data_IF_974796785437
#
_entry.id   IF_974796785437
#
_cell.length_a   1.000
_cell.length_b   1.000
_cell.length_c   1.000
_cell.angle_alpha   90.00
_cell.angle_beta   90.00
_cell.angle_gamma   90.00
#
_symmetry.space_group_name_H-M   'P 1'
#
loop_
_entity.id
_entity.type
_entity.pdbx_description
1 polymer ?
#
# COMPACT_ATOMS: atom_id res chain seq x y z
N UNK A 1 15.63 -47.00 -1.91
CA UNK A 1 14.61 -46.26 -2.53
C UNK A 1 15.57 -45.28 -2.33
N UNK A 2 16.55 -44.85 -3.75
CA UNK A 2 17.43 -43.78 -3.47
C UNK A 2 16.51 -42.46 -3.29
N UNK A 3 17.29 -41.54 -2.45
CA UNK A 3 16.87 -40.32 -2.41
C UNK A 3 17.17 -38.93 -3.01
N UNK A 4 16.81 -38.42 -3.08
CA UNK A 4 17.65 -36.75 -3.78
C UNK A 4 17.87 -36.13 -2.53
N UNK A 5 19.08 -35.76 -2.05
CA UNK A 5 19.56 -34.44 -1.24
C UNK A 5 19.77 -33.18 -1.74
N UNK A 6 19.56 -32.32 -0.93
CA UNK A 6 20.29 -30.82 -1.06
C UNK A 6 22.03 -30.33 -0.14
N UNK A 7 22.70 -30.84 -0.75
CA UNK A 7 24.01 -30.33 0.29
C UNK A 7 24.16 -28.77 0.41
N UNK A 8 23.94 -28.07 1.99
CA UNK A 8 23.59 -26.91 2.44
C UNK A 8 25.36 -26.83 3.03
N UNK A 9 26.32 -26.14 2.72
CA UNK A 9 27.58 -25.91 3.21
C UNK A 9 27.39 -24.65 4.23
N UNK A 10 28.16 -24.73 5.58
CA UNK A 10 28.24 -24.39 6.55
C UNK A 10 29.49 -23.78 6.63
N UNK A 11 30.64 -22.66 7.64
CA UNK A 11 31.35 -22.49 7.97
C UNK A 11 31.81 -23.65 8.84
N UNK A 12 33.33 -24.13 8.55
CA UNK A 12 34.21 -25.06 9.52
C UNK A 12 33.63 -26.19 8.65
N UNK A 13 33.52 -26.51 7.29
CA UNK A 13 33.19 -27.58 6.40
C UNK A 13 31.89 -28.58 7.74
N UNK A 14 30.85 -28.04 7.64
CA UNK A 14 29.79 -28.83 8.32
C UNK A 14 29.05 -28.66 6.90
N UNK A 15 28.27 -29.50 6.94
CA UNK A 15 27.37 -29.64 5.79
C UNK A 15 26.00 -30.30 6.86
N UNK A 16 24.18 -30.07 6.27
CA UNK A 16 23.45 -30.21 5.83
C UNK A 16 22.66 -30.50 4.78
N UNK A 17 22.41 -31.69 5.00
CA UNK A 17 21.64 -32.39 3.81
C UNK A 17 19.88 -31.65 4.22
N UNK A 18 19.19 -31.78 2.98
CA UNK A 18 18.00 -31.78 3.08
C UNK A 18 17.00 -32.35 1.99
N UNK A 19 15.90 -32.90 1.96
CA UNK A 19 15.25 -33.81 1.11
C UNK A 19 15.25 -33.08 0.11
N UNK A 20 15.23 -33.18 -1.14
CA UNK A 20 14.52 -32.44 -2.53
C UNK A 20 13.36 -32.40 -2.33
N UNK A 21 12.49 -32.99 -1.89
CA UNK A 21 11.21 -32.77 -1.67
C UNK A 21 10.72 -31.77 -0.79
N UNK A 22 11.89 -31.14 0.05
CA UNK A 22 11.51 -30.05 0.77
C UNK A 22 12.52 -28.72 0.96
N UNK A 23 11.89 -28.72 -0.93
CA UNK A 23 12.53 -27.30 -1.48
C UNK A 23 12.08 -26.16 -0.83
N UNK A 24 10.41 -25.94 -0.06
CA UNK A 24 9.83 -24.94 0.13
C UNK A 24 10.38 -24.52 1.59
N UNK A 25 11.10 -25.32 2.42
CA UNK A 25 11.76 -24.99 3.22
C UNK A 25 13.20 -24.38 3.50
N UNK A 26 13.82 -23.94 2.31
CA UNK A 26 14.82 -23.63 1.47
C UNK A 26 14.70 -22.11 0.71
N UNK A 27 15.73 -21.56 1.58
CA UNK A 27 15.69 -19.65 0.62
C UNK A 27 17.01 -19.25 0.48
N UNK A 28 17.48 -18.62 -0.61
CA UNK A 28 18.47 -17.98 -1.25
C UNK A 28 18.91 -17.25 0.04
N UNK A 29 20.40 -17.94 0.30
CA UNK A 29 21.15 -17.28 1.03
C UNK A 29 21.22 -15.64 1.22
N UNK A 30 21.45 -15.40 -0.07
CA UNK A 30 22.12 -14.00 -0.48
C UNK A 30 21.56 -13.76 -1.75
N UNK A 31 21.46 -12.48 -2.61
CA UNK A 31 20.71 -12.41 -3.63
C UNK A 31 22.03 -12.47 -4.60
N UNK A 32 21.60 -12.81 -6.21
CA UNK A 32 22.57 -13.24 -6.83
C UNK A 32 23.50 -11.85 -7.59
N UNK A 33 22.94 -10.55 -7.09
CA UNK A 33 23.90 -9.45 -7.15
C UNK A 33 24.88 -9.13 -6.44
N UNK A 34 24.88 -9.74 -5.21
CA UNK A 34 26.13 -8.86 -4.29
C UNK A 34 27.57 -9.97 -5.03
N UNK A 35 28.40 -8.93 -4.95
CA UNK A 35 29.58 -9.54 -5.55
C UNK A 35 30.34 -9.75 -4.34
N UNK A 36 30.15 -9.39 -3.35
CA UNK A 36 30.59 -10.09 -1.87
C UNK A 36 30.00 -11.58 -1.44
N UNK A 37 31.10 -12.60 -1.54
CA UNK A 37 30.65 -13.65 -0.93
C UNK A 37 30.05 -13.66 0.12
N UNK A 38 28.53 -14.39 1.18
CA UNK A 38 27.74 -14.32 2.28
C UNK A 38 28.75 -14.70 3.32
N UNK A 39 29.03 -14.46 4.39
CA UNK A 39 29.93 -15.19 5.50
C UNK A 39 29.22 -15.83 5.87
N UNK A 40 29.72 -16.99 6.18
CA UNK A 40 28.95 -18.49 6.56
C UNK A 40 28.66 -18.50 7.74
N UNK A 41 27.79 -18.79 8.23
CA UNK A 41 27.52 -19.25 9.89
C UNK A 41 27.87 -20.35 10.41
N UNK A 42 28.75 -21.11 11.45
CA UNK A 42 28.95 -22.38 11.95
C UNK A 42 28.11 -22.70 12.76
N UNK A 43 27.19 -23.83 11.66
CA UNK A 43 26.13 -24.91 11.97
C UNK A 43 25.88 -25.05 14.19
N UNK A 44 25.16 -24.91 14.67
CA UNK A 44 25.23 -24.99 16.25
C UNK A 44 25.59 -23.79 16.62
N UNK A 45 26.39 -22.81 16.18
CA UNK A 45 27.64 -21.65 16.97
C UNK A 45 26.46 -20.92 18.08
N UNK A 46 27.33 -20.47 19.02
CA UNK A 46 26.83 -19.81 20.35
C UNK A 46 26.17 -18.32 19.55
N UNK A 47 26.76 -17.80 18.25
CA UNK A 47 26.95 -16.49 17.66
C UNK A 47 25.47 -16.66 17.09
N UNK A 48 24.98 -18.14 16.17
CA UNK A 48 23.94 -17.91 15.46
C UNK A 48 22.82 -17.96 16.74
N UNK A 49 22.82 -18.31 17.97
CA UNK A 49 21.77 -18.32 18.21
C UNK A 49 21.36 -17.14 19.17
N UNK A 50 22.40 -16.39 19.24
CA UNK A 50 22.48 -14.75 19.88
C UNK A 50 21.71 -13.94 18.92
N UNK A 51 22.03 -14.23 17.51
CA UNK A 51 21.32 -13.32 16.29
C UNK A 51 19.51 -13.82 16.39
N UNK A 52 19.57 -14.91 16.30
CA UNK A 52 18.01 -15.64 16.68
C UNK A 52 17.74 -14.69 17.40
N UNK A 53 17.78 -14.77 18.88
CA UNK A 53 17.42 -14.19 19.74
C UNK A 53 17.33 -12.52 19.66
N UNK A 54 18.10 -11.69 18.81
CA UNK A 54 18.17 -10.57 18.88
C UNK A 54 16.77 -10.45 17.85
N UNK A 55 16.50 -11.12 16.85
CA UNK A 55 15.64 -10.90 15.80
C UNK A 55 14.54 -11.47 16.22
N UNK A 56 14.50 -12.36 17.44
CA UNK A 56 13.37 -13.02 17.93
C UNK A 56 12.78 -11.57 18.57
N UNK A 57 13.70 -10.75 19.71
CA UNK A 57 13.35 -9.47 20.58
C UNK A 57 12.78 -8.71 19.49
N UNK A 58 13.61 -8.16 18.41
CA UNK A 58 13.04 -6.76 17.82
C UNK A 58 11.86 -7.57 16.84
N UNK A 59 11.19 -8.66 16.43
CA UNK A 59 10.26 -9.05 15.73
C UNK A 59 9.13 -8.77 16.88
N UNK A 60 9.01 -9.28 17.82
CA UNK A 60 8.59 -8.84 19.45
C UNK A 60 8.00 -7.68 20.08
N UNK A 61 8.92 -6.98 19.66
CA UNK A 61 8.95 -5.33 19.87
C UNK A 61 7.80 -4.64 18.51
N UNK A 62 8.45 -4.78 17.33
CA UNK A 62 7.55 -4.48 16.29
C UNK A 62 6.27 -5.21 16.14
N UNK A 63 5.82 -6.71 16.43
CA UNK A 63 4.66 -7.23 17.16
C UNK A 63 4.13 -6.16 18.32
N UNK A 64 4.27 -5.95 19.10
CA UNK A 64 4.08 -4.78 20.32
C UNK A 64 3.15 -3.63 19.99
N UNK A 65 3.97 -2.84 19.06
CA UNK A 65 3.75 -1.38 18.45
C UNK A 65 2.71 -1.85 17.44
N UNK A 66 2.70 -2.60 16.65
CA UNK A 66 1.48 -3.38 15.87
C UNK A 66 0.33 -3.39 16.70
N UNK A 67 0.39 -4.23 17.98
CA UNK A 67 -0.94 -4.32 18.17
C UNK A 67 -1.44 -3.39 18.89
N UNK A 68 -0.73 -2.59 19.56
CA UNK A 68 -0.89 -1.06 20.34
C UNK A 68 -1.37 -0.46 18.94
N UNK A 69 -1.09 0.26 18.06
CA UNK A 69 -1.58 0.68 16.82
C UNK A 69 -2.56 0.04 16.28
N UNK A 70 -3.03 -1.40 16.29
CA UNK A 70 -4.68 -1.65 16.01
C UNK A 70 -5.73 -1.52 17.22
N UNK A 71 -5.03 -1.44 18.66
CA UNK A 71 -6.23 -1.24 20.13
C UNK A 71 -6.28 0.19 19.75
N UNK A 72 -5.11 1.26 19.07
CA UNK A 72 -5.78 2.76 19.24
C UNK A 72 -7.02 2.91 18.19
N UNK A 73 -6.49 2.38 16.99
CA UNK A 73 -7.25 2.92 15.77
C UNK A 73 -8.98 1.94 15.78
N UNK A 74 -9.16 1.07 16.52
CA UNK A 74 -10.69 0.06 16.47
C UNK A 74 -11.03 0.77 17.88
N UNK A 75 -10.28 1.53 18.69
CA UNK A 75 -11.84 2.60 20.22
C UNK A 75 -11.34 3.65 19.39
N UNK A 76 -10.63 4.46 17.93
CA UNK A 76 -11.03 5.67 17.37
C UNK A 76 -12.22 5.62 17.13
N UNK A 77 -13.20 6.52 16.98
CA UNK A 77 -14.04 7.06 15.90
C UNK A 77 -13.88 7.75 14.74
N UNK A 78 -14.13 6.96 13.37
CA UNK A 78 -13.66 7.37 12.09
C UNK A 78 -14.76 8.60 11.57
N UNK A 79 -14.35 8.98 10.61
CA UNK A 79 -15.82 9.46 9.91
C UNK A 79 -16.49 8.81 9.20
N UNK A 80 -17.72 8.91 9.32
CA UNK A 80 -19.10 8.40 8.89
C UNK A 80 -19.13 8.98 7.35
N UNK A 81 -19.09 8.53 6.06
CA UNK A 81 -19.30 9.43 4.97
C UNK A 81 -20.91 9.23 5.11
N UNK A 82 -21.75 9.79 3.91
CA UNK A 82 -23.29 9.70 3.98
C UNK A 82 -23.84 8.60 3.12
N UNK A 83 -24.80 8.94 2.16
CA UNK A 83 -24.97 7.27 1.32
C UNK A 83 -24.80 8.12 0.15
N UNK A 84 -24.74 7.57 -0.85
CA UNK A 84 -24.41 8.27 -2.38
C UNK A 84 -25.54 8.83 -2.96
N UNK A 85 -24.86 10.36 -3.15
CA UNK A 85 -25.56 11.33 -3.77
C UNK A 85 -25.83 10.76 -5.53
N UNK A 86 -26.49 11.71 -5.97
CA UNK A 86 -26.46 11.54 -7.69
C UNK A 86 -25.66 11.65 -8.33
N UNK A 87 -24.66 12.44 -7.91
CA UNK A 87 -23.11 12.96 -8.54
C UNK A 87 -22.33 11.86 -8.43
N UNK A 88 -22.30 10.80 -7.01
CA UNK A 88 -21.95 9.62 -7.01
C UNK A 88 -22.69 8.48 -8.19
N UNK A 89 -23.70 8.44 -8.20
CA UNK A 89 -24.48 7.44 -9.46
C UNK A 89 -24.04 7.53 -10.82
N UNK A 90 -24.19 9.26 -10.61
CA UNK A 90 -23.72 9.97 -12.62
C UNK A 90 -22.44 9.69 -12.84
N UNK A 91 -21.34 10.08 -11.43
CA UNK A 91 -19.74 9.44 -11.76
C UNK A 91 -19.64 7.81 -12.24
N UNK A 92 -20.69 6.90 -11.38
CA UNK A 92 -20.50 5.38 -11.48
C UNK A 92 -20.76 4.97 -13.07
N UNK A 93 -22.03 5.79 -12.97
CA UNK A 93 -22.59 5.93 -14.76
C UNK A 93 -21.60 6.02 -16.06
N UNK A 94 -20.89 6.98 -15.73
CA UNK A 94 -19.89 7.05 -16.46
C UNK A 94 -18.62 5.98 -17.18
N UNK A 95 -18.68 5.05 -16.45
CA UNK A 95 -17.55 4.09 -16.30
C UNK A 95 -17.96 3.43 -17.57
N UNK A 96 -16.59 3.16 -18.55
CA UNK A 96 -16.60 2.53 -19.64
C UNK A 96 -17.21 1.02 -19.88
N UNK A 97 -16.87 0.33 -18.79
CA UNK A 97 -17.43 -0.99 -19.01
C UNK A 97 -18.19 -1.61 -18.06
N UNK A 98 -18.45 -2.57 -18.91
CA UNK A 98 -19.18 -3.51 -17.17
C UNK A 98 -18.91 -4.34 -16.43
N UNK A 99 -19.17 -3.68 -15.03
CA UNK A 99 -18.21 -4.42 -13.25
C UNK A 99 -18.51 -5.96 -13.47
N UNK A 100 -17.66 -6.37 -13.01
CA UNK A 100 -17.89 -8.01 -12.56
C UNK A 100 -18.07 -7.88 -11.39
N UNK A 101 -19.46 -8.71 -11.00
CA UNK A 101 -19.64 -9.06 -9.73
C UNK A 101 -19.12 -9.07 -8.59
N UNK A 102 -17.65 -9.66 -8.34
CA UNK A 102 -16.62 -8.76 -7.57
C UNK A 102 -16.10 -7.27 -7.32
N UNK A 103 -16.37 -7.29 -8.46
CA UNK A 103 -15.91 -5.85 -8.69
C UNK A 103 -16.85 -4.86 -7.85
N UNK A 104 -18.14 -5.37 -8.22
CA UNK A 104 -19.31 -4.70 -7.48
C UNK A 104 -19.58 -5.13 -6.11
N UNK A 105 -19.25 -6.09 -5.99
CA UNK A 105 -19.56 -6.46 -4.12
C UNK A 105 -17.90 -5.53 -3.49
N UNK A 106 -16.68 -5.50 -3.98
CA UNK A 106 -15.73 -4.63 -3.52
C UNK A 106 -15.99 -3.22 -3.32
N UNK A 107 -16.61 -2.96 -4.46
CA UNK A 107 -17.15 -1.69 -3.83
C UNK A 107 -18.07 -1.48 -2.82
N UNK A 108 -19.31 -2.13 -2.94
CA UNK A 108 -20.42 -2.42 -2.32
C UNK A 108 -19.62 -2.36 -1.01
N UNK A 109 -18.71 -2.88 -0.46
CA UNK A 109 -18.31 -3.54 0.73
C UNK A 109 -17.42 -2.03 1.05
N UNK A 110 -16.72 -1.20 0.09
CA UNK A 110 -16.02 -0.55 0.11
C UNK A 110 -16.57 0.93 0.93
N UNK A 111 -17.76 0.73 0.30
CA UNK A 111 -18.75 2.29 0.49
C UNK A 111 -19.31 1.83 2.21
N UNK A 112 -19.83 0.61 2.40
CA UNK A 112 -20.13 0.25 3.88
C UNK A 112 -19.69 0.43 4.81
N UNK A 113 -18.31 0.15 4.62
CA UNK A 113 -16.91 0.84 5.69
C UNK A 113 -16.83 2.20 5.37
N UNK A 114 -16.70 2.80 4.81
CA UNK A 114 -16.60 4.31 4.63
C UNK A 114 -17.63 5.12 5.11
N UNK A 115 -18.96 4.37 5.21
CA UNK A 115 -20.31 5.08 5.77
C UNK A 115 -20.71 4.39 7.30
N UNK A 116 -19.91 3.50 7.77
CA UNK A 116 -19.55 3.35 9.27
C UNK A 116 -18.37 4.02 9.93
N UNK A 117 -18.87 3.85 11.72
CA UNK A 117 -18.08 4.97 11.97
C UNK A 117 -17.15 4.52 12.52
N UNK A 118 -16.45 3.01 12.03
CA UNK A 118 -15.32 2.55 12.35
C UNK A 118 -14.32 2.79 11.01
N UNK A 119 -13.08 3.29 11.71
CA UNK A 119 -12.19 3.54 10.73
C UNK A 119 -11.35 2.14 9.93
N UNK A 120 -11.92 2.56 8.44
CA UNK A 120 -11.64 1.33 7.43
C UNK A 120 -10.24 1.28 7.41
N UNK A 121 -10.21 -0.13 7.48
CA UNK A 121 -8.72 -1.04 6.92
C UNK A 121 -8.85 -1.86 6.19
N UNK A 122 -8.95 -1.64 4.62
CA UNK A 122 -9.64 -2.84 4.01
C UNK A 122 -8.36 -2.73 3.44
N UNK A 123 -8.61 -4.37 2.59
CA UNK A 123 -7.61 -4.58 1.34
C UNK A 123 -8.24 -5.39 0.54
N UNK A 124 -8.02 -4.73 -0.55
CA UNK A 124 -8.47 -5.26 -2.30
C UNK A 124 -7.66 -6.09 -3.14
N UNK A 125 -8.14 -7.26 -2.57
CA UNK A 125 -7.24 -8.48 -3.73
C UNK A 125 -7.62 -8.46 -4.92
N UNK A 126 -6.74 -8.51 -6.20
CA UNK A 126 -7.04 -9.08 -7.13
C UNK A 126 -5.66 -8.85 -7.69
N UNK A 127 -5.64 -9.53 -9.27
CA UNK A 127 -5.13 -9.69 -10.32
C UNK A 127 -4.58 -8.36 -11.01
N UNK A 128 -3.51 -8.08 -11.58
CA UNK A 128 -3.39 -6.94 -12.99
C UNK A 128 -4.31 -6.98 -13.74
N UNK A 129 -4.85 -5.53 -13.79
CA UNK A 129 -6.23 -5.72 -15.04
C UNK A 129 -7.33 -5.61 -14.30
N UNK A 130 -7.67 -6.27 -13.29
CA UNK A 130 -8.77 -6.57 -12.96
C UNK A 130 -9.17 -5.55 -12.44
N UNK A 131 -9.15 -4.17 -12.55
CA UNK A 131 -10.07 -3.19 -12.24
C UNK A 131 -10.22 -2.60 -10.89
N UNK A 132 -8.29 -3.06 -9.76
CA UNK A 132 -8.99 -2.73 -8.23
C UNK A 132 -9.04 -1.04 -8.43
N UNK A 133 -8.36 -0.41 -9.25
CA UNK A 133 -8.08 0.88 -9.21
C UNK A 133 -9.68 1.45 -9.44
N UNK A 134 -10.35 0.98 -9.96
CA UNK A 134 -11.80 1.30 -9.90
C UNK A 134 -12.69 1.46 -8.91
N UNK A 135 -12.69 0.64 -7.86
CA UNK A 135 -13.11 0.62 -6.95
C UNK A 135 -12.39 2.01 -5.77
N UNK A 136 -10.85 1.96 -6.01
CA UNK A 136 -10.19 3.33 -5.66
C UNK A 136 -10.40 4.44 -5.80
N UNK A 137 -10.80 4.59 -7.31
CA UNK A 137 -11.52 5.72 -7.66
C UNK A 137 -13.14 6.25 -7.35
N UNK A 138 -13.59 5.30 -7.41
CA UNK A 138 -15.14 5.40 -6.66
C UNK A 138 -15.27 5.87 -5.21
N UNK A 139 -14.20 5.19 -4.20
CA UNK A 139 -14.01 5.56 -3.01
C UNK A 139 -13.18 6.49 -2.97
N UNK A 140 -12.88 7.62 -3.70
CA UNK A 140 -11.90 8.55 -3.71
C UNK A 140 -13.35 9.62 -3.91
N UNK A 141 -13.98 9.47 -5.01
CA UNK A 141 -14.56 10.16 -5.57
C UNK A 141 -15.95 10.70 -4.22
N UNK A 142 -15.87 9.51 -3.81
CA UNK A 142 -17.32 9.53 -2.37
C UNK A 142 -16.67 10.45 -1.36
N UNK A 143 -15.41 10.60 -1.31
CA UNK A 143 -14.74 10.98 -0.07
C UNK A 143 -14.47 12.05 -0.57
N UNK A 144 -14.21 12.75 -1.84
CA UNK A 144 -14.36 14.01 -2.24
C UNK A 144 -15.40 15.58 -2.28
N UNK A 145 -16.72 14.62 -2.43
CA UNK A 145 -17.91 15.22 -2.53
C UNK A 145 -18.43 15.64 -1.29
N UNK A 146 -17.79 14.89 0.12
CA UNK A 146 -17.81 15.59 1.70
C UNK A 146 -17.14 16.23 1.77
N UNK A 147 -16.05 17.17 0.89
CA UNK A 147 -14.81 17.57 1.07
C UNK A 147 -14.06 17.71 2.03
N UNK A 148 -13.83 16.15 1.89
CA UNK A 148 -12.57 15.34 2.58
C UNK A 148 -11.42 15.30 1.33
N UNK A 149 -9.87 15.34 1.69
CA UNK A 149 -9.11 15.77 0.98
C UNK A 149 -8.69 14.42 0.70
N UNK A 150 -8.15 13.00 -0.30
CA UNK A 150 -7.78 12.06 -0.81
C UNK A 150 -6.00 11.74 -1.08
N UNK A 151 -5.42 11.32 -0.30
CA UNK A 151 -4.17 10.74 -0.47
C UNK A 151 -4.03 9.32 -1.29
N UNK A 152 -3.32 9.19 -2.36
CA UNK A 152 -3.00 8.16 -3.46
C UNK A 152 -1.35 7.72 -3.47
N UNK A 153 -1.34 7.10 -2.69
CA UNK A 153 0.37 6.35 -2.52
C UNK A 153 0.48 5.09 -3.69
N UNK A 154 1.62 5.57 -4.41
CA UNK A 154 2.17 4.31 -5.31
C UNK A 154 3.89 4.15 -5.17
N UNK A 155 4.09 2.93 -5.39
CA UNK A 155 5.69 3.12 -5.38
C UNK A 155 6.75 3.72 -6.64
N UNK A 156 5.90 4.14 -7.51
CA UNK A 156 7.22 4.39 -8.86
C UNK A 156 6.01 5.50 -9.36
N UNK A 157 6.95 6.63 -9.96
CA UNK A 157 6.38 8.18 -10.95
C UNK A 157 6.14 7.61 -11.99
N UNK A 158 6.13 6.56 -12.37
CA UNK A 158 5.19 5.92 -13.64
C UNK A 158 3.97 5.46 -13.20
N UNK A 159 3.69 5.27 -12.63
CA UNK A 159 2.61 4.20 -11.82
C UNK A 159 1.71 5.70 -11.27
N UNK A 160 2.28 6.69 -10.52
CA UNK A 160 1.34 7.77 -10.12
C UNK A 160 1.33 8.77 -11.66
N UNK A 161 1.95 8.50 -12.57
CA UNK A 161 1.64 9.36 -13.82
C UNK A 161 0.42 8.37 -14.45
N UNK A 162 0.55 7.22 -14.13
CA UNK A 162 -0.81 6.53 -15.09
C UNK A 162 -2.20 7.19 -14.27
N UNK A 163 -1.66 6.60 -12.47
CA UNK A 163 -2.92 6.87 -11.65
C UNK A 163 -3.77 8.62 -12.01
N UNK A 164 -2.45 9.20 -11.77
CA UNK A 164 -2.57 10.91 -12.77
C UNK A 164 -3.93 11.04 -13.38
N UNK A 165 -2.95 10.43 -14.68
CA UNK A 165 -4.01 11.03 -15.80
C UNK A 165 -5.71 10.22 -15.65
N UNK A 166 -5.72 8.87 -14.76
CA UNK A 166 -6.72 7.98 -15.09
C UNK A 166 -7.93 8.68 -14.07
N UNK A 167 -7.46 9.26 -13.06
CA UNK A 167 -8.27 10.40 -11.88
C UNK A 167 -8.49 11.51 -12.70
N UNK A 168 -7.57 11.63 -12.95
CA UNK A 168 -8.10 13.55 -13.73
C UNK A 168 -9.44 13.41 -15.22
N UNK A 169 -8.87 11.93 -15.72
CA UNK A 169 -9.58 11.98 -16.99
C UNK A 169 -11.22 11.51 -16.56
N UNK A 170 -11.38 10.55 -15.29
CA UNK A 170 -12.23 10.11 -14.52
C UNK A 170 -13.28 11.67 -13.97
N UNK A 171 -12.55 12.49 -12.95
CA UNK A 171 -13.11 13.04 -12.65
C UNK A 171 -13.73 14.93 -13.13
N UNK A 172 -12.96 14.95 -14.45
CA UNK A 172 -12.82 15.88 -15.96
C UNK A 172 -14.17 16.84 -15.61
N UNK A 173 -15.35 16.16 -15.04
CA UNK A 173 -16.21 16.25 -15.97
C UNK A 173 -17.32 17.39 -14.28
N UNK A 174 -15.94 16.98 -13.05
CA UNK A 174 -16.93 17.89 -11.60
C UNK A 174 -15.84 18.63 -11.86
N UNK A 175 -16.03 19.58 -10.47
CA UNK A 175 -15.44 20.31 -10.04
C UNK A 175 -14.21 20.24 -8.74
N UNK A 176 -13.40 19.31 -8.91
CA UNK A 176 -12.90 18.52 -8.39
C UNK A 176 -11.10 18.75 -9.02
N UNK A 177 -10.13 19.40 -7.98
CA UNK A 177 -8.58 19.00 -8.24
C UNK A 177 -8.31 18.22 -7.70
N UNK A 178 -7.22 17.33 -9.25
CA UNK A 178 -6.64 15.88 -8.66
C UNK A 178 -4.89 16.95 -9.21
N UNK A 179 -4.35 16.24 -7.93
CA UNK A 179 -2.70 16.63 -8.22
C UNK A 179 -1.84 15.63 -8.19
N UNK A 180 -0.33 15.71 -8.53
CA UNK A 180 0.87 14.92 -8.41
C UNK A 180 1.63 15.92 -7.45
N UNK A 181 2.86 14.53 -6.74
CA UNK A 181 3.65 14.52 -6.03
C UNK A 181 4.53 13.70 -6.39
N UNK A 182 5.21 14.03 -7.60
CA UNK A 182 6.62 12.68 -8.10
C UNK A 182 7.51 13.92 -8.28
N UNK A 183 8.40 12.86 -8.92
CA UNK A 183 9.79 13.92 -9.07
C UNK A 183 9.85 14.00 -10.73
N UNK A 184 8.49 14.19 -11.67
CA UNK A 184 8.43 14.46 -12.89
C UNK A 184 7.90 15.92 -12.64
N UNK A 185 7.62 16.66 -11.30
CA UNK A 185 7.33 18.01 -11.00
C UNK A 185 8.26 19.16 -10.41
N UNK A 186 8.19 19.97 -11.15
CA UNK A 186 8.98 21.04 -11.07
C UNK A 186 8.75 21.69 -9.41
N UNK A 187 10.32 21.79 -8.94
CA UNK A 187 10.09 22.22 -7.49
C UNK A 187 8.69 23.21 -7.19
N UNK A 188 8.59 24.53 -8.31
CA UNK A 188 7.64 25.59 -8.20
C UNK A 188 6.62 24.60 -8.43
N UNK A 189 6.12 23.53 -9.06
CA UNK A 189 5.10 22.83 -9.17
C UNK A 189 4.44 22.66 -7.50
N UNK A 190 5.63 21.63 -7.05
CA UNK A 190 5.54 21.39 -5.79
C UNK A 190 5.13 21.90 -4.96
N UNK A 191 5.77 22.83 -4.68
CA UNK A 191 5.63 24.17 -3.79
C UNK A 191 4.13 24.49 -3.68
N UNK A 192 4.01 24.83 -5.11
CA UNK A 192 2.30 25.33 -5.20
C UNK A 192 0.97 24.29 -4.93
N UNK A 193 1.71 23.04 -5.27
CA UNK A 193 0.78 22.05 -4.59
C UNK A 193 0.89 21.88 -3.58
N UNK A 194 1.60 21.53 -2.40
CA UNK A 194 1.87 21.84 -1.07
C UNK A 194 0.87 23.08 -0.19
N UNK A 195 1.05 24.33 -0.93
CA UNK A 195 0.32 25.17 -0.71
C UNK A 195 -1.00 24.79 -0.62
N UNK A 196 -1.77 24.90 -1.75
CA UNK A 196 -3.05 24.05 -2.37
C UNK A 196 -3.22 23.24 -1.39
N UNK A 197 -2.41 22.00 -1.15
CA UNK A 197 -3.04 21.07 -0.33
C UNK A 197 -3.29 21.47 1.02
N UNK A 198 -2.13 22.00 1.48
CA UNK A 198 -2.87 22.55 3.10
C UNK A 198 -3.94 23.97 3.07
N UNK A 199 -4.30 24.07 1.65
CA UNK A 199 -5.58 25.04 2.07
C UNK A 199 -6.49 24.73 1.75
N UNK A 200 -6.50 23.33 1.22
CA UNK A 200 -7.85 22.17 0.91
C UNK A 200 -8.47 22.75 -0.36
N UNK A 201 -7.10 23.24 -1.57
CA UNK A 201 -7.87 23.29 -3.16
C UNK A 201 -7.26 22.30 -4.24
N UNK A 202 -7.00 21.25 -3.29
CA UNK A 202 -6.68 19.77 -3.82
C UNK A 202 -6.98 18.84 -3.33
N UNK A 203 -8.16 18.55 -3.98
CA UNK A 203 -8.99 17.28 -3.32
C UNK A 203 -8.40 15.98 -3.70
N UNK A 204 -7.39 15.56 -4.43
CA UNK A 204 -7.01 14.14 -4.65
C UNK A 204 -5.68 14.34 -4.78
N UNK A 205 -4.77 14.08 -4.19
CA UNK A 205 -3.15 13.42 -4.16
C UNK A 205 -2.99 12.55 -4.58
N UNK A 206 -1.80 12.41 -5.64
CA UNK A 206 -1.35 11.14 -5.92
C UNK A 206 0.10 11.44 -6.18
N UNK A 207 1.49 10.98 -5.42
CA UNK A 207 2.26 10.72 -5.32
C UNK A 207 2.76 9.41 -4.49
N UNK A 208 4.31 9.36 -4.92
CA UNK A 208 5.37 8.27 -4.30
C UNK A 208 5.62 8.74 -2.88
N UNK A 209 6.44 7.90 -1.91
CA UNK A 209 6.65 8.36 -0.88
C UNK A 209 6.99 9.56 -0.31
N UNK A 210 7.00 10.62 -1.63
CA UNK A 210 7.09 12.42 -1.51
C UNK A 210 5.80 12.38 -0.47
N UNK A 211 4.35 12.09 -0.63
CA UNK A 211 3.94 12.11 0.18
C UNK A 211 3.61 12.06 1.76
N UNK A 212 4.71 11.01 2.01
CA UNK A 212 5.07 11.11 3.10
C UNK A 212 6.09 11.82 3.71
N UNK A 213 6.35 12.83 2.89
CA UNK A 213 7.52 13.61 4.02
C UNK A 213 6.81 14.73 4.64
N UNK A 214 7.62 15.49 5.63
CA UNK A 214 7.12 15.93 6.84
C UNK A 214 6.22 17.43 6.45
N UNK A 215 6.80 17.81 5.45
CA UNK A 215 6.20 19.04 4.72
C UNK A 215 4.86 19.08 4.31
N UNK A 216 4.42 17.48 3.96
CA UNK A 216 3.07 17.60 3.38
C UNK A 216 2.12 17.48 4.53
N UNK A 217 1.37 18.71 4.35
CA UNK A 217 0.18 18.83 5.31
C UNK A 217 -1.20 18.90 4.63
N UNK A 218 -2.28 18.27 4.99
CA UNK A 218 -3.42 18.26 4.78
C UNK A 218 -4.20 18.92 5.42
N UNK A 219 -5.52 19.98 4.97
CA UNK A 219 -6.36 20.31 5.64
C UNK A 219 -7.18 19.51 6.32
N UNK A 220 -7.91 18.77 5.66
CA UNK A 220 -8.70 17.80 6.15
C UNK A 220 -8.97 16.70 4.92
N UNK A 221 -7.48 15.67 5.86
CA UNK A 221 -7.62 13.60 5.17
C UNK A 221 -8.53 13.23 5.67
N UNK A 222 -9.64 12.32 4.69
CA UNK A 222 -10.51 11.78 4.93
C UNK A 222 -10.30 10.35 4.08
N UNK A 223 -9.32 10.26 3.60
CA UNK A 223 -9.11 8.73 2.80
C UNK A 223 -7.64 8.35 1.99
N UNK A 224 -6.30 7.48 2.23
CA UNK A 224 -5.63 7.10 2.37
C UNK A 224 -5.50 5.22 1.47
N UNK A 225 -5.66 5.76 0.13
CA UNK A 225 -5.17 4.99 -0.92
C UNK A 225 -4.16 4.14 -0.70
N UNK A 226 -3.59 2.90 -0.51
CA UNK A 226 -2.34 2.63 -0.93
C UNK A 226 -2.61 1.06 -2.32
N UNK A 227 -1.20 1.55 -3.01
CA UNK A 227 -1.29 0.93 -3.99
C UNK A 227 0.03 -0.39 -4.25
N UNK A 228 -0.03 -1.11 -4.64
CA UNK A 228 1.20 -2.36 -4.56
C UNK A 228 1.90 -2.00 -2.93
N UNK A 229 1.10 -2.28 -1.96
CA UNK A 229 1.23 -2.09 -0.31
C UNK A 229 2.70 -2.68 -0.47
N UNK A 230 2.79 -4.11 -0.66
CA UNK A 230 3.87 -5.01 -0.82
C UNK A 230 5.58 -3.98 -0.85
N UNK A 231 5.34 -2.79 -1.49
CA UNK A 231 6.99 -2.41 -1.54
C UNK A 231 6.85 -1.24 -1.07
N UNK A 232 6.44 -0.99 -0.03
CA UNK A 232 6.51 -0.02 1.17
C UNK A 232 6.71 -0.43 2.53
N UNK A 233 6.57 -1.92 2.45
CA UNK A 233 7.23 -2.55 4.10
C UNK A 233 8.52 -2.54 4.30
#
# INVERSE_FOLDING_TARGET
VEKDYIKIEYAGNSNLYVLATQLDRLQKYAASDTEKKPKLNKLGSVEWNKTKAKVHGAVEEIAKDLVELYSIRQNQKGYAFGPDTVWQKEFEEMFPYEETDDQLNAIADTKADMESTRIMDRLICGDVGYGKTEVAIRAAFKAVQEGKQVAYLVPTTILAQQHFNTFEQRMKNFPLKVAQLSSFRTNKEIKETLADLKKGFVDVVIGTHRLLSKDVEFKDLGLLIIDEEQRFG
#
